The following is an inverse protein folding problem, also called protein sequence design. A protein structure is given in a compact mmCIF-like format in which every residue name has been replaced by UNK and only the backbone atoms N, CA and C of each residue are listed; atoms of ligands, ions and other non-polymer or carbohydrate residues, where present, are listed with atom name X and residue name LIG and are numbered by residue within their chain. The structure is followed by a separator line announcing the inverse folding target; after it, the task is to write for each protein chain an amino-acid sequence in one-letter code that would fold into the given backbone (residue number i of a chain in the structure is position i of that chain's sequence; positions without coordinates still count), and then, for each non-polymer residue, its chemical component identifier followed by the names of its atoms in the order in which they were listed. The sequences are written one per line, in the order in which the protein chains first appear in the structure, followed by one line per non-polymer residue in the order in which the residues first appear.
data_IF_164944558489
#
_entry.id   IF_164944558489
#
_cell.length_a   1.000
_cell.length_b   1.000
_cell.length_c   1.000
_cell.angle_alpha   90.00
_cell.angle_beta   90.00
_cell.angle_gamma   90.00
#
_symmetry.space_group_name_H-M   'P 1'
#
loop_
_entity.id
_entity.type
_entity.pdbx_description
1 polymer ?
#
# COMPACT_ATOMS: atom_id res chain seq x y z
N UNK A 1 18.84 -0.93 -12.36
CA UNK A 1 17.44 -0.71 -11.42
C UNK A 1 16.97 0.38 -12.04
N UNK A 2 15.94 0.64 -12.75
CA UNK A 2 14.89 1.61 -13.43
C UNK A 2 13.62 1.14 -13.44
N UNK A 3 12.36 1.09 -12.01
CA UNK A 3 11.36 1.84 -11.87
C UNK A 3 11.09 2.95 -11.32
N UNK A 4 11.66 3.87 -12.52
CA UNK A 4 11.63 5.03 -12.32
C UNK A 4 10.05 5.75 -13.19
N UNK A 5 9.01 6.13 -12.59
CA UNK A 5 8.05 6.38 -13.45
C UNK A 5 7.37 5.55 -13.66
N UNK A 6 5.80 5.92 -12.84
CA UNK A 6 4.41 6.49 -12.99
C UNK A 6 3.99 7.08 -12.04
N UNK A 7 3.60 7.87 -11.95
CA UNK A 7 2.50 8.31 -11.03
C UNK A 7 1.34 8.43 -11.66
N UNK A 8 0.77 7.31 -11.50
CA UNK A 8 -0.78 7.22 -12.65
C UNK A 8 -2.08 7.40 -11.33
N UNK A 9 -1.77 7.43 -10.10
CA UNK A 9 -2.85 7.82 -9.30
C UNK A 9 -2.35 8.91 -8.38
N UNK A 10 -3.56 9.49 -7.86
CA UNK A 10 -3.26 10.71 -6.36
C UNK A 10 -3.65 9.70 -5.25
N UNK A 11 -2.97 10.20 -4.40
CA UNK A 11 -2.50 9.13 -3.27
C UNK A 11 -4.25 8.97 -2.64
N UNK A 12 -5.27 9.98 -2.92
CA UNK A 12 -6.39 9.71 -2.81
C UNK A 12 -6.97 8.90 -3.55
N UNK A 13 -6.73 8.71 -4.46
CA UNK A 13 -7.66 7.43 -5.55
C UNK A 13 -6.86 6.41 -5.11
N UNK A 14 -5.69 5.95 -4.26
CA UNK A 14 -5.47 4.82 -3.79
C UNK A 14 -5.71 4.26 -2.78
N UNK A 15 -5.62 5.72 -1.84
CA UNK A 15 -6.56 5.21 -0.43
C UNK A 15 -7.88 4.72 -0.74
N UNK A 16 -8.66 5.25 -1.85
CA UNK A 16 -10.10 4.81 -1.89
C UNK A 16 -10.42 3.62 -2.07
N UNK A 17 -9.49 3.25 -3.13
CA UNK A 17 -9.30 1.63 -4.05
C UNK A 17 -9.25 1.17 -2.92
N UNK A 18 -7.97 0.76 -1.77
CA UNK A 18 -7.77 -0.01 -0.71
C UNK A 18 -8.38 0.03 0.29
N UNK A 19 -9.29 1.27 0.60
CA UNK A 19 -10.54 0.84 1.66
C UNK A 19 -11.71 0.36 1.17
N UNK A 20 -12.31 0.42 -0.14
CA UNK A 20 -12.90 -0.29 -1.09
C UNK A 20 -12.60 -2.12 -0.56
N UNK A 21 -11.50 -2.25 -1.56
CA UNK A 21 -11.09 -3.58 -1.69
C UNK A 21 -10.79 -4.20 -0.52
N UNK A 22 -10.66 -3.65 0.64
CA UNK A 22 -10.81 -4.59 2.15
C UNK A 22 -11.82 -3.89 3.14
N UNK A 23 -12.42 -3.29 2.43
CA UNK A 23 -13.82 -3.10 2.96
C UNK A 23 -13.40 -2.20 4.61
N UNK A 24 -12.45 -1.92 4.62
CA UNK A 24 -12.22 -0.65 6.17
C UNK A 24 -12.04 0.03 5.85
N UNK A 25 -12.31 1.47 6.96
CA UNK A 25 -12.11 2.73 6.45
C UNK A 25 -10.72 3.36 6.66
N UNK A 26 -9.89 4.45 6.23
CA UNK A 26 -8.84 4.75 6.34
C UNK A 26 -8.20 4.39 7.61
N UNK A 27 -8.91 4.97 8.68
CA UNK A 27 -8.61 5.24 10.06
C UNK A 27 -8.30 3.61 10.51
N UNK A 28 -8.85 2.58 10.56
CA UNK A 28 -8.71 1.13 10.61
C UNK A 28 -6.95 1.10 10.15
N UNK A 29 -7.19 1.03 9.05
CA UNK A 29 -6.20 -0.01 7.98
C UNK A 29 -4.89 0.83 8.24
N UNK A 30 -4.86 2.20 8.73
CA UNK A 30 -3.70 2.77 9.53
C UNK A 30 -3.67 2.49 11.00
N UNK A 31 -4.54 2.20 11.45
CA UNK A 31 -3.94 2.01 12.92
C UNK A 31 -3.52 0.50 13.35
N UNK A 32 -4.15 -0.37 12.79
CA UNK A 32 -3.79 -1.84 12.60
C UNK A 32 -2.40 -2.54 11.82
N UNK A 33 -1.85 -3.13 12.44
CA UNK A 33 -0.42 -3.10 12.70
C UNK A 33 -0.14 -4.77 11.59
N UNK A 34 -1.02 -5.01 10.66
CA UNK A 34 -1.39 -5.71 9.83
C UNK A 34 -1.24 -6.10 8.39
N UNK A 35 -1.49 -7.12 7.60
CA UNK A 35 -1.31 -7.25 6.12
C UNK A 35 -2.09 -5.92 5.32
N UNK A 36 -3.03 -5.44 5.71
CA UNK A 36 -4.01 -4.56 5.32
C UNK A 36 -2.99 -3.27 5.14
N UNK A 37 -2.33 -2.51 6.27
CA UNK A 37 -1.32 -1.37 5.91
C UNK A 37 0.11 -1.67 5.48
N UNK A 38 -0.09 -2.55 5.40
CA UNK A 38 1.37 -3.15 4.57
C UNK A 38 0.90 -3.37 2.89
N UNK A 39 -0.01 -4.02 2.33
CA UNK A 39 -0.43 -3.32 1.30
C UNK A 39 -0.88 -1.56 1.01
N UNK A 40 -1.48 -1.22 1.99
CA UNK A 40 -1.45 0.27 1.40
C UNK A 40 0.18 1.07 1.39
N UNK A 41 0.70 1.07 2.51
CA UNK A 41 2.25 1.13 2.72
C UNK A 41 2.91 0.49 0.83
N UNK A 42 2.51 -0.27 0.82
CA UNK A 42 3.11 -1.19 -0.81
C UNK A 42 2.56 -0.31 -2.03
N UNK A 43 1.11 -0.08 -1.97
CA UNK A 43 0.57 0.47 -2.99
C UNK A 43 0.69 2.34 -3.01
N UNK A 44 1.01 2.72 -1.63
CA UNK A 44 0.92 4.07 -2.06
C UNK A 44 2.77 4.63 -2.82
N UNK A 45 3.63 3.64 -2.29
CA UNK A 45 4.81 3.72 -2.70
C UNK A 45 5.34 3.54 -4.64
N UNK A 46 4.16 2.50 -4.99
CA UNK A 46 4.60 1.98 -5.91
C UNK A 46 3.83 2.75 -6.99
N UNK A 47 2.28 3.56 -6.36
CA UNK A 47 1.62 4.05 -8.10
C UNK A 47 1.73 5.79 -7.44
N UNK A 48 1.74 6.58 -6.08
CA UNK A 48 1.57 7.60 -6.14
C UNK A 48 3.36 8.54 -6.39
N UNK A 49 4.07 8.14 -6.46
CA UNK A 49 5.69 8.86 -6.30
C UNK A 49 5.95 9.12 -4.54
N UNK A 50 5.11 8.47 -3.85
CA UNK A 50 5.73 9.18 -2.38
C UNK A 50 6.93 8.04 -2.16
N UNK A 51 7.70 8.51 -1.53
CA UNK A 51 8.71 8.13 -0.46
C UNK A 51 8.10 7.16 0.75
N UNK A 52 9.40 6.45 1.52
CA UNK A 52 8.79 5.43 2.71
C UNK A 52 8.36 6.81 3.29
N UNK A 53 9.21 8.28 3.54
CA UNK A 53 9.12 9.36 4.44
C UNK A 53 7.93 10.15 4.23
N UNK A 54 7.55 10.18 3.53
CA UNK A 54 6.71 10.79 3.05
C UNK A 54 4.91 9.95 3.19
N UNK A 55 5.42 8.61 2.97
CA UNK A 55 4.21 7.48 3.23
C UNK A 55 4.01 7.61 4.75
N UNK A 56 4.99 7.77 5.37
CA UNK A 56 5.22 7.58 7.34
C UNK A 56 4.35 8.79 7.72
N UNK A 57 5.04 10.11 7.38
CA UNK A 57 3.78 10.90 7.92
C UNK A 57 2.84 11.25 7.11
N UNK A 58 2.02 11.11 6.21
CA UNK A 58 0.77 10.57 5.77
C UNK A 58 0.45 9.62 6.87
N UNK A 59 0.59 8.66 7.47
CA UNK A 59 0.07 7.44 7.88
C UNK A 59 0.53 7.39 9.52
N UNK A 60 1.41 8.58 9.94
CA UNK A 60 1.70 8.79 11.04
C UNK A 60 2.96 7.77 11.87
N UNK A 61 3.44 7.44 11.09
CA UNK A 61 4.37 6.36 11.34
C UNK A 61 6.02 6.87 10.97
N UNK A 62 7.04 6.27 11.61
CA UNK A 62 8.52 6.32 11.03
C UNK A 62 8.72 5.64 9.80
N UNK A 63 9.43 6.27 9.00
CA UNK A 63 9.95 6.03 7.62
C UNK A 63 10.30 4.57 7.54
N UNK A 64 10.80 3.88 8.70
CA UNK A 64 11.23 2.65 8.72
C UNK A 64 10.53 1.68 9.01
N UNK A 65 9.54 2.07 9.45
CA UNK A 65 8.14 1.44 9.98
C UNK A 65 7.73 0.44 8.33
N UNK A 66 7.42 1.87 7.55
CA UNK A 66 6.88 2.03 5.92
C UNK A 66 7.41 0.82 5.41
N UNK A 67 8.72 1.01 5.51
CA UNK A 67 10.22 -0.05 5.10
C UNK A 67 10.26 -1.17 5.40
N UNK A 68 9.99 -1.90 6.86
CA UNK A 68 10.08 -2.74 6.83
C UNK A 68 8.42 -3.39 6.58
N UNK A 69 7.60 -2.85 6.79
CA UNK A 69 6.41 -3.45 6.62
C UNK A 69 6.09 -3.64 4.72
N UNK A 70 6.32 -2.75 3.97
CA UNK A 70 6.37 -3.49 2.32
C UNK A 70 7.40 -4.35 2.17
N UNK A 71 8.80 -4.57 3.42
CA UNK A 71 9.54 -5.89 2.89
C UNK A 71 8.87 -7.44 3.32
N UNK A 72 8.05 -7.01 4.57
CA UNK A 72 7.69 -8.06 5.39
C UNK A 72 5.92 -8.49 4.14
N UNK A 73 5.24 -7.37 3.55
CA UNK A 73 4.32 -7.80 2.60
C UNK A 73 5.00 -8.74 1.53
N UNK A 74 5.86 -8.86 0.53
CA UNK A 74 6.20 -9.52 -0.16
C UNK A 74 6.44 -10.79 0.13
N UNK A 75 6.76 -11.42 1.48
CA UNK A 75 6.86 -12.44 2.21
C UNK A 75 5.38 -13.31 2.30
N UNK A 76 4.34 -12.40 2.55
CA UNK A 76 2.91 -13.01 2.75
C UNK A 76 2.59 -13.15 1.39
N UNK A 77 2.69 -12.15 0.55
CA UNK A 77 1.95 -12.51 -0.59
C UNK A 77 2.71 -13.59 -1.16
N UNK A 78 3.66 -14.53 -1.22
CA UNK A 78 3.92 -15.89 -1.34
C UNK A 78 3.59 -16.72 -1.19
N UNK A 79 2.76 -16.75 0.23
CA UNK A 79 2.10 -17.79 1.27
C UNK A 79 0.79 -17.90 1.15
N UNK A 80 0.24 -16.44 1.16
CA UNK A 80 -1.44 -15.89 0.97
C UNK A 80 -1.67 -15.44 -0.26
N UNK A 81 -2.46 -16.76 -0.82
CA UNK A 81 -3.06 -16.30 -1.88
C UNK A 81 -4.28 -15.30 -1.46
N UNK A 82 -5.15 -15.50 -0.68
CA UNK A 82 -6.10 -13.93 -0.27
C UNK A 82 -5.38 -13.03 -0.54
N UNK A 83 -4.57 -13.02 0.13
CA UNK A 83 -3.87 -11.74 0.04
C UNK A 83 -3.04 -11.32 -1.23
N UNK A 84 -2.56 -11.87 -2.08
CA UNK A 84 -1.87 -11.81 -3.30
C UNK A 84 -3.09 -11.65 -4.33
N UNK A 85 -4.73 -12.22 -4.10
CA UNK A 85 -5.21 -11.62 -5.17
C UNK A 85 -6.02 -10.09 -4.54
N UNK A 86 -5.90 -10.13 -3.74
CA UNK A 86 -6.28 -8.85 -2.68
C UNK A 86 -5.68 -7.44 -2.96
N UNK A 87 -4.31 -7.46 -3.21
CA UNK A 87 -3.34 -6.74 -3.62
C UNK A 87 -2.72 -6.46 -5.15
N UNK A 88 -3.64 -7.21 -6.24
CA UNK A 88 -3.98 -8.09 -7.59
C UNK A 88 -5.01 -6.86 -7.95
N UNK A 89 -5.89 -7.11 -7.32
CA UNK A 89 -7.24 -6.33 -7.19
C UNK A 89 -7.13 -4.48 -7.16
N UNK A 90 -6.62 -4.28 -6.25
CA UNK A 90 -5.80 -3.11 -6.17
C UNK A 90 -5.00 -2.51 -6.79
N UNK A 91 -4.11 -3.49 -6.94
CA UNK A 91 -2.97 -3.17 -8.30
C UNK A 91 -3.72 -2.68 -9.55
N UNK A 92 -5.10 -3.50 -9.99
CA UNK A 92 -5.61 -3.31 -11.56
C UNK A 92 -6.45 -1.80 -10.99
N UNK A 93 -7.28 -1.92 -10.16
CA UNK A 93 -7.71 -0.48 -9.96
C UNK A 93 -6.73 1.04 -10.07
N UNK A 94 -5.52 0.69 -9.48
CA UNK A 94 -4.45 1.93 -9.58
C UNK A 94 -4.28 1.88 -11.37
N UNK A 95 -4.40 1.13 -11.99
CA UNK A 95 -3.46 0.82 -13.41
C UNK A 95 -4.98 1.69 -14.35
N UNK A 96 -5.72 1.70 -14.30
CA UNK A 96 -6.86 2.43 -14.73
C UNK A 96 -7.43 4.36 -14.38
#
# INVERSE_FOLDING_TARGET
SVKKIHSYCTKEKVIEIVCREIGKAWEQIKSTPDSHRQILMEMLYRYTGLNNREIGELIGLDYSTVSVGRRRLRGKLFNDGNLRDLARRIEEGCQE
#
